data_IF_870324064101
#
_entry.id   IF_870324064101
#
_cell.length_a   1.000
_cell.length_b   1.000
_cell.length_c   1.000
_cell.angle_alpha   90.00
_cell.angle_beta   90.00
_cell.angle_gamma   90.00
#
_symmetry.space_group_name_H-M   'P 1'
#
loop_
_entity.id
_entity.type
_entity.pdbx_description
1 polymer ?
#
# COMPACT_ATOMS: atom_id res chain seq x y z
N UNK A 1 -16.40 -15.91 32.18
CA UNK A 1 -16.35 -15.24 30.81
C UNK A 1 -14.94 -15.30 30.05
N UNK A 2 -14.72 -15.73 29.00
CA UNK A 2 -14.00 -15.86 28.37
C UNK A 2 -13.42 -14.68 28.01
N UNK A 3 -11.92 -14.52 27.49
CA UNK A 3 -11.87 -13.35 27.48
C UNK A 3 -10.76 -13.52 25.69
N UNK A 4 -10.72 -12.46 24.91
CA UNK A 4 -9.64 -12.39 23.79
C UNK A 4 -9.67 -11.43 23.65
N UNK A 5 -8.27 -11.13 23.57
CA UNK A 5 -6.41 -9.70 23.51
C UNK A 5 -7.03 -9.42 22.34
N UNK A 6 -7.58 -8.12 21.46
CA UNK A 6 -7.25 -7.77 20.34
C UNK A 6 -6.74 -6.36 20.09
N UNK A 7 -4.97 -6.53 19.79
CA UNK A 7 -4.20 -5.91 19.47
C UNK A 7 -4.57 -4.57 18.30
N UNK A 8 -4.95 -3.62 18.72
CA UNK A 8 -5.32 -2.59 17.18
C UNK A 8 -4.89 -1.40 17.22
N UNK A 9 -4.48 -0.51 16.30
CA UNK A 9 -3.86 1.21 16.33
C UNK A 9 -5.03 2.10 16.55
N UNK A 10 -4.75 3.04 17.67
CA UNK A 10 -5.18 4.12 18.65
C UNK A 10 -6.15 4.63 17.43
N UNK A 11 -5.86 5.05 16.31
CA UNK A 11 -6.72 6.05 15.06
C UNK A 11 -7.37 5.31 13.90
N UNK A 12 -6.31 4.31 13.74
CA UNK A 12 -7.59 3.79 12.46
C UNK A 12 -8.16 2.22 12.59
N UNK A 13 -7.47 2.16 14.29
CA UNK A 13 -8.13 0.95 14.38
C UNK A 13 -7.88 -0.66 13.90
N UNK A 14 -7.16 -0.49 13.11
CA UNK A 14 -6.77 -1.83 11.90
C UNK A 14 -6.55 -3.01 13.29
N UNK A 15 -6.65 -4.14 12.31
CA UNK A 15 -5.84 -5.16 13.61
C UNK A 15 -4.60 -5.44 13.38
N UNK A 16 -3.54 -5.51 14.71
CA UNK A 16 -2.61 -5.41 14.68
C UNK A 16 -2.47 -6.74 14.61
N UNK A 17 -2.86 -7.26 15.92
CA UNK A 17 -2.84 -8.79 16.31
C UNK A 17 -4.16 -9.28 16.86
N UNK A 18 -4.87 -10.99 16.71
CA UNK A 18 -5.76 -11.14 17.45
C UNK A 18 -5.20 -12.33 18.19
N UNK A 19 -5.15 -12.44 19.60
CA UNK A 19 -4.72 -13.70 20.28
C UNK A 19 -5.84 -14.60 20.60
N UNK A 20 -5.10 -15.66 20.65
CA UNK A 20 -6.42 -16.91 21.39
C UNK A 20 -7.28 -16.33 22.17
N UNK A 21 -8.41 -17.18 22.52
CA UNK A 21 -9.70 -17.32 23.40
C UNK A 21 -8.92 -17.70 24.74
N UNK A 22 -8.77 -16.81 25.66
CA UNK A 22 -8.11 -17.51 26.95
C UNK A 22 -9.78 -17.86 27.73
N UNK A 23 -9.83 -19.06 28.10
CA UNK A 23 -10.75 -20.05 28.59
C UNK A 23 -10.89 -19.53 30.19
N UNK A 24 -11.82 -19.09 30.29
CA UNK A 24 -12.64 -19.48 31.53
C UNK A 24 -12.92 -20.88 32.21
N UNK A 25 -12.92 -21.17 33.91
CA UNK A 25 -13.51 -22.11 34.39
C UNK A 25 -14.49 -23.09 33.95
N UNK A 26 -15.20 -21.96 33.47
CA UNK A 26 -16.66 -22.69 32.36
C UNK A 26 -16.50 -22.51 31.25
N UNK A 27 -14.81 -22.83 29.98
CA UNK A 27 -15.09 -23.01 29.02
C UNK A 27 -16.15 -24.17 28.33
N UNK A 28 -16.35 -24.35 27.71
CA UNK A 28 -17.39 -25.35 27.07
C UNK A 28 -19.06 -25.74 27.46
N UNK A 29 -19.35 -24.51 28.56
CA UNK A 29 -20.62 -24.83 29.09
C UNK A 29 -21.62 -23.98 28.11
N UNK A 30 -22.56 -23.84 27.95
CA UNK A 30 -23.64 -22.98 27.41
C UNK A 30 -23.48 -22.16 27.41
N UNK A 31 -23.11 -21.39 29.15
CA UNK A 31 -23.69 -20.34 29.10
C UNK A 31 -22.35 -19.42 29.27
N UNK A 32 -21.20 -19.46 28.67
CA UNK A 32 -20.22 -18.57 28.69
C UNK A 32 -20.16 -17.73 27.47
N UNK A 33 -20.15 -16.32 27.72
CA UNK A 33 -19.51 -15.56 26.52
C UNK A 33 -18.46 -14.82 26.32
N UNK A 34 -18.22 -14.73 25.47
CA UNK A 34 -16.59 -14.37 24.90
C UNK A 34 -16.40 -12.34 25.06
N UNK A 35 -15.57 -12.16 25.65
CA UNK A 35 -15.27 -10.56 25.54
C UNK A 35 -13.95 -10.16 25.07
N UNK A 36 -14.35 -9.50 23.96
CA UNK A 36 -13.38 -8.82 23.66
C UNK A 36 -12.80 -7.83 24.01
N UNK A 37 -10.93 -7.53 24.13
CA UNK A 37 -10.56 -6.68 25.03
C UNK A 37 -10.00 -6.07 23.90
N UNK A 38 -9.78 -4.89 23.46
CA UNK A 38 -8.89 -3.88 23.04
C UNK A 38 -7.78 -3.48 23.52
N UNK A 39 -6.55 -3.50 22.93
CA UNK A 39 -5.26 -3.09 23.61
C UNK A 39 -4.58 -2.30 22.72
N UNK A 40 -4.58 -0.68 22.74
CA UNK A 40 -4.10 -0.15 21.91
C UNK A 40 -2.48 -0.27 21.63
N UNK A 41 -1.57 -0.58 20.59
CA UNK A 41 -0.62 -1.08 20.41
C UNK A 41 0.55 0.35 20.14
N UNK A 42 -0.32 1.37 18.91
CA UNK A 42 0.51 1.90 18.50
C UNK A 42 -0.61 3.33 18.25
N UNK A 43 -0.32 4.41 17.13
CA UNK A 43 -1.02 5.80 16.83
C UNK A 43 -1.50 5.46 15.29
N UNK A 44 -0.79 5.15 14.27
CA UNK A 44 -1.59 4.38 13.64
C UNK A 44 -0.64 3.17 12.46
N UNK A 45 -1.24 2.97 11.68
CA UNK A 45 -0.85 1.19 10.98
C UNK A 45 0.46 1.90 9.55
N UNK A 46 1.07 0.77 9.03
CA UNK A 46 2.21 1.02 8.24
C UNK A 46 1.51 1.81 7.08
N UNK A 47 0.18 1.33 6.83
CA UNK A 47 -0.81 1.46 5.80
C UNK A 47 -1.42 2.96 5.82
N UNK A 48 -1.30 3.51 7.15
CA UNK A 48 -2.26 4.31 7.30
C UNK A 48 -0.80 5.99 7.93
N UNK A 49 0.10 4.88 8.42
CA UNK A 49 1.33 5.95 8.81
C UNK A 49 1.81 7.02 7.76
N UNK A 50 2.48 5.77 6.29
CA UNK A 50 2.69 6.83 4.92
C UNK A 50 1.48 7.65 4.70
N UNK A 51 1.84 9.07 4.66
CA UNK A 51 1.09 10.23 4.66
C UNK A 51 2.11 10.21 3.09
N UNK A 52 1.46 9.78 2.46
CA UNK A 52 2.05 9.88 0.24
C UNK A 52 2.80 11.20 0.84
N UNK A 53 4.20 10.84 0.56
CA UNK A 53 5.18 12.02 -0.03
C UNK A 53 4.64 11.61 -1.71
N UNK A 54 4.13 12.93 -2.07
CA UNK A 54 3.91 12.82 -3.65
C UNK A 54 4.98 12.43 -4.50
N UNK A 55 5.50 11.64 -5.45
CA UNK A 55 6.34 11.10 -5.62
C UNK A 55 6.68 12.32 -6.92
N UNK A 56 7.60 13.11 -6.84
CA UNK A 56 8.03 14.34 -7.62
C UNK A 56 7.22 13.71 -8.85
N UNK A 57 5.90 14.08 -9.60
CA UNK A 57 5.59 14.11 -10.95
C UNK A 57 6.99 14.39 -11.77
N UNK A 58 7.37 13.21 -12.10
CA UNK A 58 8.08 13.71 -13.68
C UNK A 58 7.44 13.70 -14.78
N UNK A 59 6.99 15.26 -14.69
CA UNK A 59 6.79 16.14 -15.70
C UNK A 59 7.35 15.24 -17.02
N UNK A 60 7.06 14.56 -17.33
CA UNK A 60 7.79 14.02 -19.19
C UNK A 60 7.17 15.56 -19.73
N UNK A 61 8.08 16.18 -19.86
CA UNK A 61 8.43 17.43 -20.88
C UNK A 61 7.95 16.39 -21.85
N UNK A 62 7.24 16.78 -22.87
CA UNK A 62 7.05 16.11 -23.94
C UNK A 62 7.52 17.56 -24.90
N UNK A 63 8.72 17.47 -25.05
CA UNK A 63 9.71 18.28 -25.91
C UNK A 63 9.63 17.92 -27.29
N UNK A 64 8.73 18.39 -27.85
CA UNK A 64 8.71 18.29 -29.01
C UNK A 64 9.30 17.76 -30.20
N UNK A 65 9.72 16.48 -30.81
CA UNK A 65 10.22 15.96 -31.87
C UNK A 65 9.67 16.73 -33.12
N UNK A 66 11.07 17.92 -33.38
CA UNK A 66 11.16 18.17 -34.45
C UNK A 66 11.48 17.08 -35.53
N UNK A 67 10.33 16.51 -36.60
CA UNK A 67 10.89 15.82 -37.66
C UNK A 67 12.11 15.92 -38.10
N UNK A 68 13.11 15.42 -38.35
CA UNK A 68 14.01 15.65 -39.50
C UNK A 68 13.33 15.33 -41.27
N UNK A 69 13.52 16.73 -41.78
CA UNK A 69 13.38 16.69 -43.12
C UNK A 69 14.15 15.67 -43.73
N UNK A 70 13.67 14.82 -44.58
CA UNK A 70 14.97 13.85 -45.67
C UNK A 70 15.14 14.28 -46.42
N UNK A 71 16.54 14.29 -46.95
CA UNK A 71 17.55 15.11 -47.92
C UNK A 71 17.03 14.71 -48.88
N UNK A 72 16.93 15.89 -49.95
CA UNK A 72 16.45 15.87 -51.02
C UNK A 72 17.14 14.80 -52.05
N UNK A 73 16.92 13.52 -52.73
CA UNK A 73 17.64 12.61 -53.32
C UNK A 73 17.25 13.10 -54.90
N UNK A 74 18.00 14.01 -55.10
CA UNK A 74 18.55 14.28 -56.98
C UNK A 74 20.08 14.16 -56.54
N UNK A 75 21.13 13.45 -57.87
CA UNK A 75 21.87 13.05 -57.74
C UNK A 75 22.63 12.11 -57.12
N UNK A 76 21.97 10.67 -57.44
CA UNK A 76 23.16 9.44 -57.80
C UNK A 76 23.56 9.35 -59.07
N UNK A 77 23.96 10.49 -60.06
CA UNK A 77 25.09 9.92 -61.08
C UNK A 77 26.13 10.94 -61.55
N UNK A 78 27.23 10.40 -61.70
CA UNK A 78 28.54 10.42 -62.11
C UNK A 78 29.58 10.29 -60.80
N UNK A 79 29.85 9.06 -60.51
CA UNK A 79 31.33 8.98 -60.83
C UNK A 79 31.86 7.18 -60.87
N UNK A 80 31.53 6.61 -61.88
CA UNK A 80 32.41 5.33 -62.22
C UNK A 80 32.49 5.04 -63.71
N UNK A 81 33.47 5.04 -64.26
CA UNK A 81 33.74 4.44 -65.87
C UNK A 81 34.10 5.73 -66.59
#
# INVERSE_FOLDING_TARGET
MCIQVVERYAVCRCLYHRHSIDPCAAYGSRSHGITERVVFVGYKCPTHSSAQRPAPQQQVRSSLARSPKPPNTLNYFSYRG
#
